data_IF_716193217738
#
_entry.id   IF_716193217738
#
_cell.length_a   1.000
_cell.length_b   1.000
_cell.length_c   1.000
_cell.angle_alpha   90.00
_cell.angle_beta   90.00
_cell.angle_gamma   90.00
#
_symmetry.space_group_name_H-M   'P 1'
#
loop_
_entity.id
_entity.type
_entity.pdbx_description
1 polymer ?
#
# COMPACT_ATOMS: atom_id res chain seq x y z
N UNK A 1 -23.02 28.76 30.16
CA UNK A 1 -21.43 27.69 30.18
C UNK A 1 -21.86 26.54 29.61
N UNK A 2 -23.11 26.16 29.93
CA UNK A 2 -23.07 24.79 29.15
C UNK A 2 -23.03 24.28 27.66
N UNK A 3 -23.70 25.49 27.07
CA UNK A 3 -23.76 25.61 25.41
C UNK A 3 -22.69 25.77 25.29
N UNK A 4 -21.42 26.65 25.52
CA UNK A 4 -20.24 27.24 25.01
C UNK A 4 -19.12 25.35 25.23
N UNK A 5 -19.61 24.91 26.28
CA UNK A 5 -18.91 23.46 26.66
C UNK A 5 -19.03 22.68 25.54
N UNK A 6 -20.45 22.54 25.39
CA UNK A 6 -20.85 21.38 24.12
C UNK A 6 -20.19 21.74 23.07
N UNK A 7 -20.40 23.23 22.69
CA UNK A 7 -19.47 23.84 21.04
C UNK A 7 -18.29 23.49 21.45
N UNK A 8 -17.68 23.45 22.32
CA UNK A 8 -16.15 23.49 22.28
C UNK A 8 -15.55 21.78 22.27
N UNK A 9 -16.51 21.06 22.63
CA UNK A 9 -16.30 19.51 22.52
C UNK A 9 -16.88 18.78 21.15
N UNK A 10 -17.84 19.18 20.57
CA UNK A 10 -18.24 19.36 19.08
C UNK A 10 -17.17 19.54 17.94
N UNK A 11 -16.59 20.52 18.22
CA UNK A 11 -15.27 21.56 17.66
C UNK A 11 -14.05 20.74 17.78
N UNK A 12 -14.10 20.20 19.20
CA UNK A 12 -12.48 19.20 19.12
C UNK A 12 -12.85 17.95 18.44
N UNK A 13 -13.90 17.00 18.79
CA UNK A 13 -14.51 15.68 17.95
C UNK A 13 -13.93 15.91 16.78
N UNK A 14 -14.49 17.13 16.15
CA UNK A 14 -14.62 17.33 14.63
C UNK A 14 -13.03 17.37 14.24
N UNK A 15 -12.23 18.27 14.84
CA UNK A 15 -10.32 18.28 14.87
C UNK A 15 -9.82 17.15 15.06
N UNK A 16 -10.22 16.47 16.25
CA UNK A 16 -9.51 14.98 16.11
C UNK A 16 -9.81 13.96 15.29
N UNK A 17 -11.23 13.96 14.83
CA UNK A 17 -11.46 13.22 13.83
C UNK A 17 -10.90 13.64 12.29
N UNK A 18 -10.61 14.48 11.53
CA UNK A 18 -10.04 15.06 10.63
C UNK A 18 -8.53 14.83 10.93
N UNK A 19 -7.64 15.17 12.02
CA UNK A 19 -6.66 14.70 12.18
C UNK A 19 -6.35 12.80 12.00
N UNK A 20 -7.33 11.96 12.57
CA UNK A 20 -7.19 10.60 12.49
C UNK A 20 -7.26 10.44 11.09
N UNK A 21 -8.28 10.59 10.22
CA UNK A 21 -8.25 10.43 9.03
C UNK A 21 -7.15 10.74 7.84
N UNK A 22 -6.17 12.01 8.08
CA UNK A 22 -5.47 12.28 8.14
C UNK A 22 -4.20 11.23 7.69
N UNK A 23 -4.32 10.42 8.73
CA UNK A 23 -3.25 9.40 9.39
C UNK A 23 -3.78 8.11 8.83
N UNK A 24 -4.66 8.23 9.01
CA UNK A 24 -5.68 6.85 8.24
C UNK A 24 -5.81 6.04 6.82
N UNK A 25 -5.78 7.48 6.49
CA UNK A 25 -5.38 7.56 4.96
C UNK A 25 -4.51 6.83 3.95
N UNK A 26 -3.27 6.90 4.24
CA UNK A 26 -2.13 6.35 3.48
C UNK A 26 -1.99 4.65 3.89
N UNK A 27 -2.24 4.67 5.14
CA UNK A 27 -2.54 2.99 5.57
C UNK A 27 -3.53 2.35 4.53
N UNK A 28 -4.43 2.50 4.59
CA UNK A 28 -5.95 2.29 3.51
C UNK A 28 -5.47 2.18 2.01
N UNK A 29 -5.36 3.24 1.63
CA UNK A 29 -4.67 3.61 0.35
C UNK A 29 -3.22 2.26 0.13
N UNK A 30 -2.16 2.25 0.50
CA UNK A 30 -1.24 1.21 0.62
C UNK A 30 -1.58 -0.12 0.93
N UNK A 31 -2.32 -0.46 1.80
CA UNK A 31 -3.49 -1.60 2.05
C UNK A 31 -3.88 -1.90 1.12
N UNK A 32 -5.08 -1.89 0.29
CA UNK A 32 -6.32 -1.52 -0.79
C UNK A 32 -5.03 -2.13 -2.01
N UNK A 33 -4.19 -0.96 -2.57
CA UNK A 33 -3.27 -1.35 -3.35
C UNK A 33 -2.44 -2.76 -3.35
N UNK A 34 -1.84 -3.03 -2.28
CA UNK A 34 -1.11 -3.97 -1.97
C UNK A 34 -1.61 -5.47 -2.14
N UNK A 35 -3.28 -5.46 -1.68
CA UNK A 35 -4.01 -6.36 -1.73
C UNK A 35 -4.67 -6.59 -3.56
N UNK A 36 -4.89 -5.51 -3.96
CA UNK A 36 -5.18 -6.04 -5.57
C UNK A 36 -4.11 -6.58 -6.27
N UNK A 37 -2.82 -5.85 -6.25
CA UNK A 37 -1.60 -5.97 -6.96
C UNK A 37 -1.31 -7.29 -6.31
N UNK A 38 -1.47 -8.15 -5.30
CA UNK A 38 -1.06 -9.31 -4.82
C UNK A 38 -2.28 -10.29 -5.12
N UNK A 39 -3.19 -10.13 -5.28
CA UNK A 39 -4.66 -10.94 -6.03
C UNK A 39 -4.29 -11.39 -7.07
N UNK A 40 -3.57 -10.21 -7.92
CA UNK A 40 -3.25 -10.35 -9.30
C UNK A 40 -1.74 -11.06 -9.74
N UNK A 41 -1.51 -11.15 -8.70
CA UNK A 41 0.43 -11.74 -8.83
C UNK A 41 -0.01 -13.44 -8.72
N UNK A 42 -1.01 -13.23 -7.72
CA UNK A 42 -1.52 -14.69 -7.00
C UNK A 42 -1.85 -15.63 -8.38
N UNK A 43 -3.00 -14.96 -8.84
CA UNK A 43 -4.21 -15.39 -9.84
C UNK A 43 -2.98 -16.02 -11.03
N UNK A 44 -1.87 -14.83 -11.49
CA UNK A 44 -1.23 -15.23 -12.56
C UNK A 44 0.02 -16.31 -12.14
N UNK A 45 0.32 -16.65 -10.79
CA UNK A 45 1.27 -17.48 -10.65
C UNK A 45 0.75 -18.61 -10.41
N UNK A 46 -0.89 -19.12 -9.94
CA UNK A 46 -1.90 -20.04 -9.49
C UNK A 46 -1.64 -20.43 -11.19
N UNK A 47 -1.98 -19.87 -11.90
CA UNK A 47 -2.67 -20.65 -13.58
C UNK A 47 -1.74 -20.95 -14.28
N UNK A 48 -0.68 -19.64 -14.83
CA UNK A 48 0.81 -20.24 -15.54
C UNK A 48 1.64 -20.98 -14.64
N UNK A 49 2.12 -20.63 -13.38
CA UNK A 49 3.69 -21.91 -13.08
C UNK A 49 3.49 -22.42 -11.56
N UNK A 50 2.65 -22.59 -10.99
CA UNK A 50 2.87 -23.13 -9.89
C UNK A 50 1.55 -24.43 -9.65
N UNK A 51 0.47 -24.32 -10.26
CA UNK A 51 -1.07 -24.86 -10.03
C UNK A 51 -1.38 -24.17 -8.15
N UNK A 52 -2.50 -25.53 -8.09
CA UNK A 52 -3.12 -25.09 -7.24
C UNK A 52 -2.77 -25.81 -6.25
N UNK A 53 -1.06 -26.58 -6.16
CA UNK A 53 -0.78 -26.86 -4.96
C UNK A 53 -0.72 -26.05 -3.31
N UNK A 54 -0.83 -26.39 -2.38
CA UNK A 54 -0.42 -25.50 -1.39
C UNK A 54 -0.80 -24.37 -1.03
N UNK A 55 -2.10 -24.52 -1.89
CA UNK A 55 -3.15 -22.84 -1.78
C UNK A 55 -3.34 -22.39 -0.26
N UNK A 56 -3.62 -22.97 0.45
CA UNK A 56 -4.07 -22.36 1.75
C UNK A 56 -2.78 -21.34 2.09
N UNK A 57 -1.13 -21.65 2.01
CA UNK A 57 -0.53 -21.40 2.66
C UNK A 57 -0.18 -20.02 1.32
N UNK A 58 -0.35 -20.34 0.29
CA UNK A 58 -0.05 -19.02 -1.07
C UNK A 58 -1.09 -18.46 -0.71
N UNK A 59 -2.48 -18.44 -0.60
CA UNK A 59 -3.40 -17.43 -0.19
C UNK A 59 -2.75 -16.64 1.23
N UNK A 60 -2.85 -17.62 2.18
CA UNK A 60 -2.44 -16.46 3.65
C UNK A 60 -1.15 -15.60 3.76
N UNK A 61 -0.16 -16.19 2.73
CA UNK A 61 1.01 -15.64 2.85
C UNK A 61 0.61 -13.96 1.72
N UNK A 62 0.10 -14.18 0.37
CA UNK A 62 -0.14 -13.14 -0.23
C UNK A 62 -0.96 -12.16 -0.23
N UNK A 63 -2.35 -12.80 0.65
CA UNK A 63 -3.73 -12.11 0.68
C UNK A 63 -4.19 -11.72 2.24
N UNK A 64 -2.84 -12.08 3.29
CA UNK A 64 -3.43 -11.56 4.45
C UNK A 64 -1.71 -11.04 4.98
N UNK A 65 -0.44 -11.50 4.92
CA UNK A 65 0.39 -11.21 5.46
C UNK A 65 1.64 -10.02 4.56
N UNK A 66 1.53 -10.47 3.09
CA UNK A 66 1.65 -9.24 2.57
C UNK A 66 1.21 -7.94 2.54
N UNK A 67 -0.28 -7.87 2.25
CA UNK A 67 -0.90 -6.87 2.12
C UNK A 67 -0.62 -6.30 3.22
N UNK A 68 -0.84 -6.67 4.47
CA UNK A 68 -0.76 -6.25 6.17
C UNK A 68 0.70 -5.63 6.14
N UNK A 69 1.36 -6.58 5.74
CA UNK A 69 3.08 -5.99 5.91
C UNK A 69 3.89 -5.25 4.95
N UNK A 70 3.46 -5.40 3.75
CA UNK A 70 3.87 -4.26 2.97
C UNK A 70 2.98 -2.58 3.43
N UNK A 71 1.37 -2.79 3.19
CA UNK A 71 0.55 -1.55 3.03
C UNK A 71 0.84 -1.21 4.38
N UNK A 72 1.21 -2.22 5.45
CA UNK A 72 0.86 -0.96 6.59
C UNK A 72 3.17 -0.49 6.97
N UNK A 73 3.89 -1.00 6.68
CA UNK A 73 5.17 -0.37 6.54
C UNK A 73 5.13 0.43 5.98
N UNK A 74 4.46 0.78 4.51
CA UNK A 74 4.69 1.99 3.60
C UNK A 74 3.75 2.84 4.06
N UNK A 75 2.34 2.56 4.36
CA UNK A 75 1.58 3.28 5.12
C UNK A 75 2.15 4.41 6.38
N UNK A 76 3.17 3.71 7.07
CA UNK A 76 3.59 4.18 8.51
C UNK A 76 4.91 5.00 8.25
N UNK A 77 5.67 4.46 7.25
CA UNK A 77 6.57 5.33 6.61
C UNK A 77 6.09 6.63 6.06
N UNK A 78 4.61 6.44 5.19
CA UNK A 78 4.41 7.58 4.48
C UNK A 78 3.70 8.29 5.85
N UNK A 79 3.35 8.42 6.62
CA UNK A 79 2.72 9.34 8.03
C UNK A 79 3.90 9.57 8.26
N UNK A 80 4.88 8.72 8.48
CA UNK A 80 6.43 9.03 9.54
C UNK A 80 6.48 10.77 8.78
N UNK A 81 7.07 10.24 7.43
CA UNK A 81 8.09 11.18 6.74
C UNK A 81 7.26 12.01 5.72
N UNK A 82 5.88 11.85 5.68
CA UNK A 82 5.87 12.59 4.55
C UNK A 82 4.22 13.59 5.04
N UNK A 83 3.04 13.17 5.35
CA UNK A 83 2.18 13.54 5.77
C UNK A 83 2.06 15.08 6.33
N UNK A 84 3.19 15.29 6.91
CA UNK A 84 3.19 16.63 7.73
C UNK A 84 4.15 17.45 6.87
N UNK A 85 5.16 16.68 6.03
CA UNK A 85 6.39 17.73 5.79
C UNK A 85 6.28 18.18 4.18
N UNK A 86 5.84 17.14 3.51
CA UNK A 86 5.97 17.37 2.13
C UNK A 86 4.08 17.06 1.15
N UNK A 87 3.71 18.06 0.29
CA UNK A 87 2.95 18.46 -0.40
C UNK A 87 2.99 18.46 -1.98
N UNK A 88 2.11 17.98 -2.58
CA UNK A 88 1.58 18.13 -3.92
C UNK A 88 2.46 16.68 -4.72
N UNK A 89 3.09 17.68 -6.23
CA UNK A 89 3.59 16.60 -7.03
C UNK A 89 5.14 15.78 -6.36
N UNK A 90 5.53 16.76 -5.46
CA UNK A 90 6.90 16.18 -4.89
C UNK A 90 6.93 15.48 -3.85
N UNK A 91 6.08 15.50 -3.31
CA UNK A 91 5.29 14.41 -2.07
C UNK A 91 5.30 13.08 -2.91
N UNK A 92 4.35 13.01 -4.34
CA UNK A 92 4.24 11.90 -4.68
C UNK A 92 5.45 10.89 -5.46
N UNK A 93 6.46 11.91 -6.32
CA UNK A 93 7.85 11.64 -6.37
C UNK A 93 8.23 10.63 -4.81
N UNK A 94 8.54 11.45 -3.87
CA UNK A 94 9.05 10.61 -2.74
C UNK A 94 7.84 9.31 -1.96
N UNK A 95 6.91 9.55 -2.08
CA UNK A 95 6.65 8.39 -2.29
C UNK A 95 6.48 7.14 -3.43
N UNK A 96 6.87 7.75 -4.70
CA UNK A 96 7.09 6.52 -5.57
C UNK A 96 8.71 5.75 -5.00
N UNK A 97 9.53 6.44 -4.58
CA UNK A 97 10.91 6.16 -3.92
C UNK A 97 10.94 5.03 -3.02
N UNK A 98 10.01 6.07 -2.33
CA UNK A 98 9.76 5.02 -0.84
C UNK A 98 8.93 3.75 -0.98
N UNK A 99 7.87 3.43 -2.03
CA UNK A 99 7.26 2.43 -2.32
C UNK A 99 8.87 1.82 -3.02
N UNK A 100 9.78 1.81 -3.84
CA UNK A 100 10.22 1.04 -4.93
C UNK A 100 12.00 0.69 -3.84
N UNK A 101 11.73 1.25 -2.58
CA UNK A 101 12.56 0.76 -1.54
C UNK A 101 11.88 -0.10 -0.61
N UNK A 102 10.73 0.07 0.31
CA UNK A 102 9.87 -1.20 0.47
C UNK A 102 9.53 -1.81 -0.20
N UNK A 103 8.33 -1.85 -1.31
CA UNK A 103 8.00 -3.05 -2.07
C UNK A 103 9.15 -3.24 -2.71
N UNK A 104 9.98 -2.56 -2.70
CA UNK A 104 10.98 -3.53 -4.00
C UNK A 104 12.09 -4.49 -3.20
N UNK A 105 12.31 -3.95 -1.57
CA UNK A 105 12.64 -4.93 -1.00
C UNK A 105 11.90 -6.55 -0.32
N UNK A 106 10.15 -5.83 -0.37
CA UNK A 106 9.68 -7.01 -0.30
C UNK A 106 9.57 -8.20 -1.26
N UNK A 107 9.54 -7.59 -2.96
CA UNK A 107 9.53 -8.33 -3.93
C UNK A 107 10.52 -8.96 -3.96
N UNK A 108 12.18 -8.40 -3.52
CA UNK A 108 13.32 -9.20 -3.65
C UNK A 108 13.62 -10.40 -2.71
N UNK A 109 12.77 -10.23 -1.48
CA UNK A 109 12.52 -11.29 -0.40
C UNK A 109 11.93 -12.15 -0.78
N UNK A 110 10.63 -11.63 -1.76
CA UNK A 110 9.82 -12.85 -2.15
C UNK A 110 10.24 -13.94 -2.82
N UNK A 111 11.42 -13.01 -3.93
CA UNK A 111 12.05 -13.45 -5.29
C UNK A 111 12.79 -14.46 -4.22
N UNK A 112 13.46 -14.63 -3.24
CA UNK A 112 14.51 -15.73 -2.71
C UNK A 112 13.78 -16.50 -2.05
N UNK A 113 12.42 -16.26 -1.36
CA UNK A 113 12.15 -17.61 -0.81
C UNK A 113 11.31 -18.32 -1.57
N UNK A 114 10.90 -17.64 -2.82
CA UNK A 114 10.51 -18.82 -3.89
C UNK A 114 11.38 -20.03 -4.20
N UNK A 115 12.78 -19.24 -4.32
CA UNK A 115 13.54 -20.13 -4.65
C UNK A 115 13.61 -21.70 -4.28
N UNK A 116 12.91 -21.28 -2.76
CA UNK A 116 12.79 -22.24 -2.04
C UNK A 116 11.42 -23.49 -1.91
N UNK A 117 9.93 -22.24 -2.14
CA UNK A 117 9.26 -22.68 -1.91
C UNK A 117 8.60 -23.31 -2.97
N UNK A 118 9.21 -22.46 -4.38
CA UNK A 118 8.70 -22.95 -5.57
C UNK A 118 7.61 -22.10 -6.25
N UNK A 119 6.96 -21.41 -5.35
CA UNK A 119 5.14 -21.39 -5.32
C UNK A 119 4.99 -19.89 -6.81
N UNK A 120 5.81 -18.96 -7.42
CA UNK A 120 5.82 -17.72 -7.73
C UNK A 120 6.22 -17.93 -9.01
N UNK A 121 7.21 -18.79 -9.34
CA UNK A 121 7.78 -19.29 -10.18
C UNK A 121 9.06 -18.30 -10.75
N UNK A 122 9.90 -18.24 -9.72
CA UNK A 122 11.48 -17.78 -9.58
C UNK A 122 12.32 -17.88 -9.99
N UNK A 123 12.18 -19.23 -10.18
CA UNK A 123 13.20 -20.27 -10.92
C UNK A 123 12.89 -20.23 -12.20
N UNK A 124 11.21 -20.78 -12.86
CA UNK A 124 10.92 -21.00 -14.33
C UNK A 124 10.88 -19.51 -15.09
N UNK A 125 10.66 -18.45 -14.70
CA UNK A 125 10.24 -17.23 -14.99
C UNK A 125 10.90 -16.13 -13.89
N UNK A 126 12.32 -15.54 -14.11
CA UNK A 126 12.70 -14.72 -13.15
C UNK A 126 12.29 -13.38 -13.60
N UNK A 127 12.34 -13.12 -14.76
CA UNK A 127 11.90 -11.53 -15.24
C UNK A 127 10.68 -11.46 -14.51
N UNK A 128 9.51 -12.12 -14.54
CA UNK A 128 8.93 -11.73 -13.63
C UNK A 128 8.57 -10.88 -12.44
N UNK A 129 9.36 -11.59 -11.88
CA UNK A 129 9.97 -10.54 -10.94
C UNK A 129 10.33 -9.12 -11.13
N UNK A 130 11.23 -9.07 -11.63
CA UNK A 130 11.87 -7.87 -12.02
C UNK A 130 10.90 -6.71 -12.79
N UNK A 131 9.97 -7.18 -13.34
CA UNK A 131 8.74 -6.55 -14.60
C UNK A 131 8.17 -5.85 -13.30
N UNK A 132 8.19 -6.40 -11.94
CA UNK A 132 7.31 -5.66 -11.06
C UNK A 132 7.93 -4.52 -10.19
N UNK A 133 9.31 -4.04 -10.83
CA UNK A 133 9.95 -2.34 -10.02
C UNK A 133 9.32 -1.62 -10.80
N UNK A 134 9.03 -1.32 -11.64
CA UNK A 134 8.55 -0.30 -12.80
C UNK A 134 7.05 -0.13 -12.13
N UNK A 135 6.42 -1.27 -11.88
CA UNK A 135 5.03 -1.44 -11.85
C UNK A 135 4.77 -0.76 -10.20
N UNK A 136 5.59 -1.22 -9.41
CA UNK A 136 5.97 -0.43 -7.61
C UNK A 136 5.91 1.14 -7.47
N UNK A 137 6.82 1.14 -8.81
CA UNK A 137 7.19 2.77 -8.80
C UNK A 137 6.06 3.68 -9.56
N UNK A 138 5.52 2.89 -10.41
CA UNK A 138 4.37 3.66 -11.13
C UNK A 138 3.25 3.69 -9.82
N UNK A 139 2.86 2.45 -9.13
CA UNK A 139 2.22 2.29 -7.77
C UNK A 139 2.00 2.93 -6.58
N UNK A 140 3.52 3.58 -6.59
CA UNK A 140 3.92 4.57 -5.73
C UNK A 140 3.57 5.76 -6.15
N UNK A 141 4.07 6.24 -6.92
CA UNK A 141 3.80 7.66 -7.43
C UNK A 141 2.53 7.75 -8.05
N UNK A 142 1.52 6.57 -8.29
CA UNK A 142 -0.20 6.95 -7.86
C UNK A 142 -0.72 7.33 -6.80
N UNK A 143 -0.22 6.33 -5.68
CA UNK A 143 -0.61 6.61 -4.71
C UNK A 143 -0.30 7.76 -4.01
N UNK A 144 0.94 8.47 -3.72
CA UNK A 144 1.54 9.15 -3.46
C UNK A 144 0.40 10.65 -4.26
N UNK A 145 0.07 10.69 -5.56
CA UNK A 145 -0.89 11.79 -6.56
C UNK A 145 -1.98 11.06 -5.45
N UNK A 146 -2.93 10.51 -5.69
CA UNK A 146 -3.96 10.41 -4.71
C UNK A 146 -3.78 10.91 -3.01
N UNK A 147 -2.68 10.69 -2.14
CA UNK A 147 -2.52 11.27 -0.71
C UNK A 147 -2.51 12.68 -0.88
N UNK A 148 -1.79 13.36 -1.78
CA UNK A 148 -1.01 14.70 -1.43
C UNK A 148 -1.28 15.61 -2.73
N UNK A 149 -2.04 15.49 -3.34
CA UNK A 149 -2.63 16.52 -4.43
C UNK A 149 -4.09 16.64 -4.07
N UNK A 150 -4.97 17.89 -4.44
CA UNK A 150 -6.48 17.92 -4.17
C UNK A 150 -7.50 17.13 -4.47
N UNK A 151 -6.84 17.14 -6.06
CA UNK A 151 -7.73 16.57 -7.03
C UNK A 151 -7.53 14.78 -6.40
N UNK A 152 -7.03 14.18 -5.87
CA UNK A 152 -6.55 13.23 -5.54
C UNK A 152 -7.32 12.63 -3.82
N UNK A 153 -7.46 13.76 -3.02
CA UNK A 153 -8.10 13.86 -1.74
C UNK A 153 -8.97 13.74 -2.24
N UNK A 154 -9.84 14.52 -3.45
CA UNK A 154 -11.73 14.57 -3.48
C UNK A 154 -11.98 13.26 -3.70
N UNK A 155 -11.44 12.69 -4.73
CA UNK A 155 -11.40 11.01 -5.10
C UNK A 155 -11.43 10.42 -4.11
N UNK A 156 -10.56 10.11 -2.79
CA UNK A 156 -10.60 9.45 -1.89
C UNK A 156 -11.68 10.09 -1.23
N UNK A 157 -11.88 11.26 -0.82
CA UNK A 157 -13.70 11.78 -0.29
C UNK A 157 -14.68 11.13 -0.92
N UNK A 158 -14.52 10.58 -2.18
CA UNK A 158 -15.54 10.19 -2.82
C UNK A 158 -15.83 8.64 -2.44
N UNK A 159 -14.94 8.27 -2.33
CA UNK A 159 -14.41 6.74 -2.20
C UNK A 159 -14.80 6.63 -0.75
N UNK A 160 -15.34 7.35 0.16
CA UNK A 160 -15.09 7.91 1.56
C UNK A 160 -14.24 7.33 2.44
N UNK A 161 -12.81 7.22 1.90
CA UNK A 161 -11.88 7.13 2.59
C UNK A 161 -10.97 8.59 2.74
#
# INVERSE_FOLDING_TARGET
MIYQAMAQEMVLDGITQKHRTKYIRPFVVFWLASLIAELFFLTVAVLCFSGFRDMIHKVIWTLVLCPLGMGGALGGLTDYFLVDYYNGKKAAQFTAILSLLVLGSCNYLCFSLDHYFGYFGATTHPLWFHLRYPAIYYSGYSSGKLLFTEEGQKKLDKLGI
#
